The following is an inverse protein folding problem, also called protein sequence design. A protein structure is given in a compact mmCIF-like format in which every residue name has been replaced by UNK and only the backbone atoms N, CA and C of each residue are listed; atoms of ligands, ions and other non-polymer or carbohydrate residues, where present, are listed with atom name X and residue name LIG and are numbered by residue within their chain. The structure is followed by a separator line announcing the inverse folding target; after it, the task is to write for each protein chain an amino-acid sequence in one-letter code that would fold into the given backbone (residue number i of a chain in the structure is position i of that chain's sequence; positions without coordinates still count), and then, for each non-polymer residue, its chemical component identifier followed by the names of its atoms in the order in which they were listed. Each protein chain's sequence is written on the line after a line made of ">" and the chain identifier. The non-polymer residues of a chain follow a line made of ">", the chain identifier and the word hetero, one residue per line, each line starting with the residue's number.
data_IF_604433112286
#
_entry.id   IF_604433112286
#
_cell.length_a   1.000
_cell.length_b   1.000
_cell.length_c   1.000
_cell.angle_alpha   90.00
_cell.angle_beta   90.00
_cell.angle_gamma   90.00
#
_symmetry.space_group_name_H-M   'P 1'
#
loop_
_entity.id
_entity.type
_entity.pdbx_description
1 polymer ?
#
# COMPACT_ATOMS: atom_id res chain seq x y z
N UNK A 1 3.98 8.87 -24.85
CA UNK A 1 4.15 9.44 -23.50
C UNK A 1 4.35 10.72 -23.76
N UNK A 2 3.33 11.62 -22.88
CA UNK A 2 3.41 12.94 -23.23
C UNK A 2 4.27 13.75 -21.71
N UNK A 3 4.99 14.36 -21.89
CA UNK A 3 5.59 14.94 -21.06
C UNK A 3 4.82 16.57 -20.48
N UNK A 4 5.15 16.54 -19.10
CA UNK A 4 4.12 17.90 -18.97
C UNK A 4 5.19 18.90 -18.08
N UNK A 5 5.84 19.91 -17.78
CA UNK A 5 6.56 20.53 -16.97
C UNK A 5 5.33 20.88 -15.48
N UNK A 6 6.29 20.71 -14.71
CA UNK A 6 5.52 20.77 -13.22
C UNK A 6 6.84 21.61 -11.98
N UNK A 7 6.15 22.76 -11.74
CA UNK A 7 6.88 23.50 -10.84
C UNK A 7 7.19 22.53 -9.08
N UNK A 8 7.72 22.38 -8.76
CA UNK A 8 7.64 21.95 -7.27
C UNK A 8 9.00 21.98 -6.53
N UNK A 9 8.57 22.71 -5.40
CA UNK A 9 9.50 23.06 -4.13
C UNK A 9 10.27 22.08 -3.42
N UNK A 10 11.42 22.53 -3.88
CA UNK A 10 12.56 21.01 -3.49
C UNK A 10 13.42 22.00 -2.06
N UNK A 11 14.06 21.19 -1.28
CA UNK A 11 15.18 22.06 -0.39
C UNK A 11 16.50 22.26 -1.33
N UNK A 12 17.09 23.60 -1.46
CA UNK A 12 17.66 24.15 -1.89
C UNK A 12 19.26 23.25 -1.30
N UNK A 13 19.43 22.64 -0.40
CA UNK A 13 20.77 21.85 -0.11
C UNK A 13 20.44 20.58 -0.84
N UNK A 14 19.13 19.98 -1.31
CA UNK A 14 19.32 18.80 -1.82
C UNK A 14 19.34 18.63 -3.53
N UNK A 15 19.21 19.98 -3.94
CA UNK A 15 19.20 20.29 -5.35
C UNK A 15 20.97 20.63 -6.05
N UNK A 16 21.37 21.46 -4.77
CA UNK A 16 23.25 21.52 -4.80
C UNK A 16 23.83 20.26 -4.53
N UNK A 17 23.59 19.06 -3.66
CA UNK A 17 24.26 18.03 -3.53
C UNK A 17 23.67 17.46 -5.10
N UNK A 18 22.29 16.78 -5.11
CA UNK A 18 22.08 16.55 -6.59
C UNK A 18 23.20 16.93 -7.82
N UNK A 19 23.15 18.49 -8.33
CA UNK A 19 23.90 19.05 -8.96
C UNK A 19 24.94 18.80 -9.02
N UNK A 20 26.07 18.35 -7.26
CA UNK A 20 27.38 17.94 -7.10
C UNK A 20 27.79 16.40 -7.57
N UNK A 21 26.82 15.45 -7.49
CA UNK A 21 26.42 14.09 -7.49
C UNK A 21 26.16 14.06 -9.14
N UNK A 22 25.87 15.41 -10.48
CA UNK A 22 25.22 15.09 -11.36
C UNK A 22 24.32 14.01 -11.60
N UNK A 23 23.36 14.53 -10.69
CA UNK A 23 22.08 13.84 -10.96
C UNK A 23 20.94 14.62 -11.52
N UNK A 24 20.40 13.81 -12.47
CA UNK A 24 19.63 14.24 -13.54
C UNK A 24 17.73 14.30 -12.39
N UNK A 25 17.73 15.71 -11.84
CA UNK A 25 16.28 15.68 -10.98
C UNK A 25 14.90 15.78 -11.59
N UNK A 26 14.56 15.33 -12.90
CA UNK A 26 13.99 15.28 -13.64
C UNK A 26 13.49 13.86 -13.75
N UNK A 27 14.49 13.05 -14.17
CA UNK A 27 14.98 11.56 -14.13
C UNK A 27 14.62 11.09 -12.64
N UNK A 28 15.16 11.33 -11.70
CA UNK A 28 14.97 11.35 -10.06
C UNK A 28 13.57 11.30 -9.51
N UNK A 29 13.04 12.62 -9.97
CA UNK A 29 11.67 12.89 -9.54
C UNK A 29 10.87 11.90 -10.25
N UNK A 30 10.87 11.55 -11.38
CA UNK A 30 10.16 10.85 -12.35
C UNK A 30 10.04 9.00 -11.57
N UNK A 31 11.15 8.81 -11.45
CA UNK A 31 11.60 7.24 -10.85
C UNK A 31 10.81 7.26 -9.28
N UNK A 32 10.97 7.94 -8.41
CA UNK A 32 10.71 8.09 -7.19
C UNK A 32 8.95 8.82 -7.49
N UNK A 33 8.33 9.26 -8.27
CA UNK A 33 7.19 9.34 -8.38
C UNK A 33 6.48 7.79 -8.71
N UNK A 34 7.25 6.83 -9.82
CA UNK A 34 6.62 5.19 -10.08
C UNK A 34 6.79 4.50 -8.70
N UNK A 35 7.95 5.22 -7.99
CA UNK A 35 8.09 4.21 -6.89
C UNK A 35 6.89 3.87 -5.46
N UNK A 36 6.60 5.44 -5.19
CA UNK A 36 5.64 6.45 -4.41
C UNK A 36 4.04 5.48 -5.09
N UNK A 37 3.70 5.89 -6.07
CA UNK A 37 2.76 5.35 -6.72
C UNK A 37 2.65 4.27 -6.94
N UNK A 38 3.33 3.00 -6.99
CA UNK A 38 2.85 1.48 -6.76
C UNK A 38 2.98 0.96 -5.15
N UNK A 39 3.88 1.91 -4.70
CA UNK A 39 3.45 1.42 -2.80
C UNK A 39 1.96 2.11 -2.47
N UNK A 40 1.29 3.17 -2.93
CA UNK A 40 -0.09 3.54 -2.90
C UNK A 40 -0.86 2.15 -3.78
N UNK A 41 -0.86 2.03 -4.77
CA UNK A 41 -1.60 0.81 -5.82
C UNK A 41 -1.66 -0.33 -4.64
N UNK A 42 -0.63 -0.46 -4.22
CA UNK A 42 -0.04 -2.03 -3.57
C UNK A 42 -1.14 -1.66 -2.41
N UNK A 43 -1.09 -0.61 -1.48
CA UNK A 43 -1.74 -0.82 -0.12
C UNK A 43 -3.32 -0.49 -0.47
N UNK A 44 -3.69 0.10 -1.39
CA UNK A 44 -5.17 -0.10 -2.06
C UNK A 44 -5.42 -1.43 -2.63
N UNK A 45 -4.55 -1.95 -2.92
CA UNK A 45 -4.78 -3.64 -3.21
C UNK A 45 -5.32 -4.24 -1.97
N UNK A 46 -4.12 -4.21 -1.44
CA UNK A 46 -4.52 -5.12 0.12
C UNK A 46 -5.09 -4.70 1.09
N UNK A 47 -5.64 -3.34 0.76
CA UNK A 47 -7.13 -2.77 1.22
C UNK A 47 -8.13 -3.62 0.83
N UNK A 48 -8.30 -3.57 -0.23
CA UNK A 48 -9.40 -4.90 -1.21
C UNK A 48 -9.54 -5.96 -1.05
N UNK A 49 -8.43 -6.66 -0.80
CA UNK A 49 -8.11 -8.46 -0.85
C UNK A 49 -8.46 -8.33 0.67
N UNK A 50 -7.97 -7.43 1.86
CA UNK A 50 -8.21 -7.98 3.05
C UNK A 50 -9.81 -7.59 3.49
N UNK A 51 -10.75 -6.51 2.61
CA UNK A 51 -12.14 -6.72 2.60
C UNK A 51 -12.57 -8.16 2.32
N UNK A 52 -12.16 -8.47 1.46
CA UNK A 52 -13.09 -9.82 0.49
C UNK A 52 -12.77 -10.86 1.66
N UNK A 53 -11.66 -10.99 1.86
CA UNK A 53 -11.11 -12.02 2.43
C UNK A 53 -11.61 -12.17 4.35
N UNK A 54 -11.96 -11.00 5.06
CA UNK A 54 -12.54 -10.33 6.09
C UNK A 54 -14.22 -10.87 5.86
N UNK A 55 -14.87 -10.82 4.46
CA UNK A 55 -16.39 -10.87 4.53
C UNK A 55 -16.47 -12.56 4.38
N UNK A 56 -15.42 -13.08 3.19
CA UNK A 56 -15.63 -14.35 3.55
C UNK A 56 -15.48 -14.88 4.77
N UNK A 57 -14.32 -13.97 5.19
CA UNK A 57 -14.41 -15.19 6.95
C UNK A 57 -15.52 -14.90 7.77
N UNK A 58 -16.14 -13.96 7.46
CA UNK A 58 -17.23 -13.16 8.57
C UNK A 58 -18.61 -14.31 8.15
N UNK A 59 -18.70 -14.57 6.32
CA UNK A 59 -19.57 -15.37 5.65
C UNK A 59 -19.79 -16.61 6.68
N UNK A 60 -18.36 -17.56 6.55
CA UNK A 60 -17.84 -18.94 7.20
C UNK A 60 -18.33 -18.78 8.49
N UNK A 61 -18.20 -17.82 9.17
CA UNK A 61 -18.29 -17.72 10.92
C UNK A 61 -19.81 -17.69 11.26
N UNK A 62 -21.01 -16.94 10.44
CA UNK A 62 -22.03 -16.85 10.48
C UNK A 62 -22.80 -18.43 9.93
N UNK A 63 -22.36 -18.84 9.09
CA UNK A 63 -22.56 -19.94 8.65
C UNK A 63 -22.11 -21.60 9.75
N UNK A 64 -21.17 -21.40 10.36
CA UNK A 64 -20.55 -22.33 10.79
C UNK A 64 -20.30 -22.22 12.11
N UNK A 65 -20.84 -21.34 12.42
CA UNK A 65 -20.20 -20.72 14.19
C UNK A 65 -18.69 -20.43 14.23
N UNK A 66 -18.02 -19.98 15.13
CA UNK A 66 -16.76 -19.89 15.65
C UNK A 66 -16.41 -21.57 16.17
N UNK A 67 -15.17 -21.32 15.89
CA UNK A 67 -14.27 -22.79 16.58
C UNK A 67 -14.64 -22.92 18.44
N UNK A 68 -14.47 -21.21 18.68
CA UNK A 68 -14.65 -21.40 20.39
C UNK A 68 -16.49 -21.74 20.82
N UNK A 69 -17.13 -21.39 19.93
CA UNK A 69 -18.37 -21.98 20.11
C UNK A 69 -18.69 -23.62 19.88
N UNK A 70 -17.71 -24.17 19.01
CA UNK A 70 -17.81 -25.66 18.96
C UNK A 70 -17.32 -26.41 19.96
N UNK A 71 -16.48 -26.09 20.84
CA UNK A 71 -15.27 -26.09 21.81
C UNK A 71 -15.97 -25.65 23.16
N UNK A 72 -16.96 -24.96 23.25
CA UNK A 72 -17.72 -24.83 24.60
C UNK A 72 -18.96 -25.64 25.01
N UNK A 73 -19.29 -26.62 23.38
CA UNK A 73 -19.89 -28.19 23.46
C UNK A 73 -18.90 -29.23 24.11
N UNK A 74 -17.89 -29.05 24.01
CA UNK A 74 -16.66 -30.45 24.07
C UNK A 74 -16.24 -30.51 26.05
N UNK A 75 -16.74 -29.39 26.43
CA UNK A 75 -16.43 -28.86 27.64
C UNK A 75 -17.58 -29.48 28.59
N UNK A 76 -18.61 -30.77 28.22
CA UNK A 76 -19.73 -31.00 29.15
C UNK A 76 -19.28 -32.53 28.85
N UNK A 77 -18.56 -32.89 29.87
CA UNK A 77 -18.01 -34.52 30.43
C UNK A 77 -17.61 -33.96 31.61
#
# INVERSE_FOLDING_TARGET
>A
MNRKIASVEVSEELLLRAEAAGIDVSQAVEEALQIRLEAVARRDAWAEENREGLESYRRYIEAHGTMGERLKHLRRF
#
